data_IF_973463577621
#
_entry.id   IF_973463577621
#
_cell.length_a   1.000
_cell.length_b   1.000
_cell.length_c   1.000
_cell.angle_alpha   90.00
_cell.angle_beta   90.00
_cell.angle_gamma   90.00
#
_symmetry.space_group_name_H-M   'P 1'
#
loop_
_entity.id
_entity.type
_entity.pdbx_description
1 polymer ?
#
# COMPACT_ATOMS: atom_id res chain seq x y z
N UNK A 1 -4.34 8.49 -21.69
CA UNK A 1 -3.22 7.84 -21.61
C UNK A 1 -2.23 7.63 -20.62
N UNK A 2 -2.56 6.92 -19.88
CA UNK A 2 -1.33 6.41 -18.74
C UNK A 2 -0.35 5.46 -19.47
N UNK A 3 0.63 6.06 -20.23
CA UNK A 3 1.43 5.03 -21.28
C UNK A 3 2.09 4.47 -20.02
N UNK A 4 1.61 3.30 -19.36
CA UNK A 4 2.37 2.40 -18.27
C UNK A 4 3.65 1.88 -18.93
N UNK A 5 4.77 2.73 -18.22
CA UNK A 5 6.14 1.85 -18.83
C UNK A 5 6.46 0.39 -18.26
N UNK A 6 6.88 -0.42 -19.51
CA UNK A 6 6.45 -1.89 -19.02
C UNK A 6 7.70 -2.21 -17.80
N UNK A 7 8.26 -1.67 -17.47
CA UNK A 7 8.85 -1.88 -15.85
C UNK A 7 8.07 -2.38 -14.81
N UNK A 8 6.81 -1.64 -15.02
CA UNK A 8 6.14 -1.82 -13.56
C UNK A 8 5.52 -3.07 -13.94
N UNK A 9 5.40 -3.61 -14.91
CA UNK A 9 4.42 -5.04 -14.86
C UNK A 9 5.86 -6.51 -14.43
N UNK A 10 6.55 -5.74 -14.89
CA UNK A 10 7.91 -6.75 -14.17
C UNK A 10 8.54 -6.20 -12.83
N UNK A 11 7.76 -5.37 -12.69
CA UNK A 11 7.92 -5.15 -11.03
C UNK A 11 7.28 -5.88 -9.88
N UNK A 12 5.84 -6.16 -10.88
CA UNK A 12 4.77 -7.29 -9.98
C UNK A 12 4.71 -8.61 -10.52
N UNK A 13 5.32 -8.83 -11.39
CA UNK A 13 5.33 -9.78 -11.99
C UNK A 13 6.78 -10.82 -10.78
N UNK A 14 7.81 -10.04 -10.81
CA UNK A 14 8.80 -10.44 -9.84
C UNK A 14 8.35 -9.85 -7.89
N UNK A 15 7.54 -9.26 -7.72
CA UNK A 15 6.44 -9.41 -6.96
C UNK A 15 6.07 -10.71 -6.13
N UNK A 16 5.06 -10.92 -7.41
CA UNK A 16 4.32 -12.06 -6.63
C UNK A 16 5.72 -13.05 -7.02
N UNK A 17 6.69 -13.26 -7.66
CA UNK A 17 7.59 -14.56 -7.70
C UNK A 17 8.53 -14.61 -6.60
N UNK A 18 8.77 -13.30 -6.09
CA UNK A 18 9.25 -13.10 -4.29
C UNK A 18 8.25 -13.88 -3.37
N UNK A 19 7.17 -13.18 -3.03
CA UNK A 19 6.62 -13.78 -2.24
C UNK A 19 5.78 -15.24 -2.18
N UNK A 20 5.48 -15.87 -3.84
CA UNK A 20 5.17 -17.39 -4.08
C UNK A 20 6.28 -17.91 -3.81
N UNK A 21 7.50 -17.66 -4.34
CA UNK A 21 8.63 -18.20 -3.45
C UNK A 21 9.28 -18.78 -2.21
N UNK A 22 8.96 -16.97 -1.64
CA UNK A 22 9.59 -17.62 -0.29
C UNK A 22 8.27 -17.79 0.50
N UNK A 23 7.33 -18.07 0.57
CA UNK A 23 6.39 -19.03 0.79
C UNK A 23 6.42 -20.31 0.55
N UNK A 24 6.23 -20.87 -0.24
CA UNK A 24 6.88 -22.44 -0.79
C UNK A 24 8.03 -22.64 -0.35
N UNK A 25 9.23 -21.75 0.14
CA UNK A 25 10.40 -22.55 0.20
C UNK A 25 9.95 -22.33 2.03
N UNK A 26 9.43 -21.48 2.42
CA UNK A 26 9.32 -21.85 3.79
C UNK A 26 8.23 -22.79 4.16
N UNK A 27 7.43 -23.45 3.15
CA UNK A 27 6.66 -24.73 3.06
C UNK A 27 7.41 -25.81 3.35
N UNK A 28 8.22 -25.68 2.41
CA UNK A 28 9.21 -26.60 2.33
C UNK A 28 10.05 -27.57 3.20
N UNK A 29 10.95 -26.02 3.90
CA UNK A 29 11.48 -25.97 4.71
C UNK A 29 11.18 -26.57 6.22
N UNK A 30 10.00 -26.77 6.68
CA UNK A 30 8.97 -27.55 7.16
C UNK A 30 9.30 -29.64 7.55
N UNK A 31 9.35 -29.68 5.82
CA UNK A 31 9.91 -31.02 5.99
C UNK A 31 11.25 -31.25 6.25
N UNK A 32 12.39 -30.83 6.17
CA UNK A 32 13.66 -31.18 6.09
C UNK A 32 13.95 -31.70 7.39
N UNK A 33 14.93 -32.18 7.74
CA UNK A 33 15.42 -33.08 9.23
C UNK A 33 16.33 -32.39 9.53
N UNK A 34 16.71 -31.09 9.16
CA UNK A 34 17.39 -30.21 10.20
C UNK A 34 16.82 -29.40 11.25
N UNK A 35 17.27 -29.33 12.50
CA UNK A 35 16.85 -28.73 13.92
C UNK A 35 16.66 -27.43 13.51
N UNK A 36 16.94 -26.65 12.22
CA UNK A 36 16.84 -25.01 12.45
C UNK A 36 16.65 -24.78 11.11
N UNK A 37 16.00 -25.79 10.02
CA UNK A 37 15.71 -25.89 8.68
C UNK A 37 14.08 -24.93 8.67
N UNK A 38 13.32 -25.17 9.82
CA UNK A 38 12.08 -24.18 9.67
C UNK A 38 12.30 -22.51 10.36
N UNK A 39 13.44 -22.36 11.19
CA UNK A 39 13.39 -21.01 11.46
C UNK A 39 13.79 -20.47 10.34
N UNK A 40 15.15 -21.09 9.50
CA UNK A 40 15.68 -20.62 8.16
C UNK A 40 14.90 -20.13 6.90
N UNK A 41 13.82 -21.74 7.02
CA UNK A 41 12.65 -20.94 5.54
C UNK A 41 11.88 -19.95 6.15
N UNK A 42 11.66 -20.08 7.47
CA UNK A 42 11.12 -18.41 8.00
C UNK A 42 11.46 -16.78 7.97
N UNK A 43 12.86 -17.35 7.98
CA UNK A 43 13.82 -16.14 8.20
C UNK A 43 13.29 -15.70 6.38
N UNK A 44 13.59 -16.42 5.63
CA UNK A 44 13.63 -16.45 4.10
C UNK A 44 12.53 -15.83 3.61
N UNK A 45 11.29 -16.30 3.97
CA UNK A 45 10.05 -15.71 4.11
C UNK A 45 9.86 -14.44 4.02
N UNK A 46 10.11 -13.86 5.66
CA UNK A 46 10.04 -13.00 5.72
C UNK A 46 10.72 -11.64 4.92
N UNK A 47 12.40 -11.80 4.45
CA UNK A 47 12.93 -11.52 3.76
C UNK A 47 12.10 -11.14 2.08
N UNK A 48 11.94 -12.28 1.66
CA UNK A 48 10.89 -12.30 0.40
C UNK A 48 9.29 -11.48 0.48
N UNK A 49 8.65 -11.50 1.75
CA UNK A 49 7.39 -10.87 1.45
C UNK A 49 7.86 -9.43 2.03
N UNK A 50 8.91 -8.82 2.62
CA UNK A 50 9.63 -7.75 2.40
C UNK A 50 9.78 -7.17 1.36
N UNK A 51 10.91 -7.90 0.45
CA UNK A 51 10.85 -7.37 -0.66
C UNK A 51 10.31 -7.33 -2.17
N UNK A 52 9.11 -8.86 -1.83
CA UNK A 52 7.94 -8.36 -2.53
C UNK A 52 7.24 -7.34 -2.88
N UNK A 53 6.79 -6.68 -1.45
CA UNK A 53 5.86 -5.34 -0.88
C UNK A 53 7.14 -3.94 -2.21
N UNK A 54 8.35 -4.21 -1.69
CA UNK A 54 9.01 -3.24 -2.57
C UNK A 54 8.79 -3.13 -3.78
N UNK A 55 8.41 -4.36 -4.58
CA UNK A 55 8.75 -4.09 -5.93
C UNK A 55 6.95 -3.66 -5.93
N UNK A 56 5.81 -4.57 -5.18
CA UNK A 56 4.85 -3.98 -5.42
C UNK A 56 4.35 -2.40 -5.59
N UNK A 57 5.04 -1.80 -4.33
CA UNK A 57 5.38 -0.30 -4.17
C UNK A 57 5.30 0.44 -5.51
N UNK A 58 7.04 0.20 -5.62
CA UNK A 58 6.85 0.51 -7.20
C UNK A 58 5.94 -0.02 -8.14
N UNK A 59 5.58 -1.23 -8.59
CA UNK A 59 4.52 -1.53 -9.55
C UNK A 59 3.25 -0.39 -9.42
N UNK A 60 2.59 -0.46 -8.29
CA UNK A 60 1.40 0.44 -7.83
C UNK A 60 1.99 2.30 -8.67
N UNK A 61 3.02 3.10 -8.65
CA UNK A 61 3.06 3.88 -8.94
C UNK A 61 2.77 3.90 -10.50
N UNK A 62 2.82 3.13 -10.95
CA UNK A 62 2.19 3.31 -12.63
C UNK A 62 0.92 2.45 -13.11
N UNK A 63 0.64 1.54 -12.12
CA UNK A 63 -0.63 0.95 -12.24
C UNK A 63 -1.58 1.18 -11.16
N UNK A 64 -3.02 1.53 -11.97
CA UNK A 64 -3.96 1.69 -11.08
C UNK A 64 -3.99 0.53 -9.52
N UNK A 65 -4.27 1.16 -8.84
CA UNK A 65 -3.58 0.30 -7.13
C UNK A 65 -4.59 -0.71 -7.28
N UNK A 66 -6.10 -0.59 -7.71
CA UNK A 66 -7.11 -2.19 -7.31
C UNK A 66 -6.31 -2.90 -8.46
N UNK A 67 -6.18 -2.58 -9.57
CA UNK A 67 -5.51 -3.44 -10.51
C UNK A 67 -3.90 -4.21 -10.41
N UNK A 68 -3.26 -3.69 -9.50
CA UNK A 68 -1.83 -4.32 -9.22
C UNK A 68 -2.05 -5.25 -7.80
N UNK A 69 -3.32 -4.88 -6.73
CA UNK A 69 -3.56 -5.39 -5.64
C UNK A 69 -4.07 -6.83 -5.75
N UNK A 70 -5.48 -6.36 -7.36
CA UNK A 70 -6.60 -7.58 -8.07
C UNK A 70 -4.96 -8.76 -8.48
N UNK A 71 -4.28 -7.89 -8.98
CA UNK A 71 -3.40 -9.30 -10.17
C UNK A 71 -1.83 -9.82 -8.87
N UNK A 72 -1.74 -9.08 -8.20
CA UNK A 72 -0.79 -9.26 -6.81
C UNK A 72 -1.48 -10.47 -6.20
N UNK A 73 -2.85 -10.17 -5.59
CA UNK A 73 -3.04 -11.54 -4.45
C UNK A 73 -3.70 -12.42 -5.35
N UNK A 74 -4.28 -12.27 -6.62
CA UNK A 74 -5.06 -13.36 -7.79
C UNK A 74 -3.94 -14.03 -8.12
N UNK A 75 -3.05 -13.97 -8.60
CA UNK A 75 -1.59 -14.87 -9.32
C UNK A 75 -1.27 -15.12 -8.08
N UNK A 76 -0.29 -14.33 -7.39
CA UNK A 76 -0.10 -14.63 -5.98
C UNK A 76 -0.42 -16.36 -5.46
N UNK A 77 -1.82 -16.39 -5.10
CA UNK A 77 -2.82 -16.87 -4.29
C UNK A 77 -2.85 -18.42 -5.38
N UNK A 78 -2.99 -18.40 -7.07
CA UNK A 78 -2.87 -19.12 -7.84
C UNK A 78 -1.73 -20.00 -7.68
N UNK A 79 -0.16 -19.17 -8.02
CA UNK A 79 0.97 -19.54 -8.20
C UNK A 79 1.49 -20.63 -6.89
N UNK A 80 0.64 -19.59 -5.03
CA UNK A 80 1.35 -20.91 -4.31
C UNK A 80 -0.09 -22.08 -4.50
N UNK A 81 -1.16 -22.32 -4.73
CA UNK A 81 -2.10 -23.22 -4.76
C UNK A 81 -1.24 -24.42 -5.89
N UNK A 82 -1.07 -23.75 -7.26
CA UNK A 82 -0.06 -25.01 -8.10
C UNK A 82 0.83 -25.63 -7.21
N UNK A 83 2.08 -24.47 -7.10
CA UNK A 83 3.22 -24.47 -6.16
C UNK A 83 2.93 -25.91 -5.06
N UNK A 84 1.67 -25.72 -4.17
CA UNK A 84 1.67 -26.85 -3.45
C UNK A 84 1.45 -27.94 -3.84
N UNK A 85 0.71 -28.07 -5.22
CA UNK A 85 0.34 -29.52 -5.92
C UNK A 85 1.55 -30.09 -6.42
N UNK A 86 2.62 -29.21 -7.14
CA UNK A 86 3.44 -29.73 -7.44
C UNK A 86 4.71 -30.36 -6.90
N UNK A 87 5.13 -29.36 -5.20
CA UNK A 87 5.92 -28.96 -4.17
C UNK A 87 5.68 -30.40 -3.49
N UNK A 88 4.26 -30.54 -2.79
CA UNK A 88 4.22 -30.88 -1.67
C UNK A 88 3.01 -32.02 -2.00
N UNK A 89 2.79 -32.90 -3.56
CA UNK A 89 1.87 -33.40 -3.24
C UNK A 89 0.43 -33.36 -3.46
N UNK A 90 -0.32 -32.35 -2.66
CA UNK A 90 -1.40 -31.36 -2.48
C UNK A 90 -2.45 -31.72 -3.58
N UNK A 91 -3.75 -32.36 -2.99
CA UNK A 91 -4.73 -32.67 -3.65
C UNK A 91 -5.48 -31.47 -4.35
N UNK A 92 -5.30 -31.44 -5.62
CA UNK A 92 -6.06 -30.50 -6.44
C UNK A 92 -8.16 -30.67 -6.08
N UNK A 93 -8.40 -30.27 -5.14
CA UNK A 93 -9.65 -30.93 -5.64
C UNK A 93 -10.39 -29.82 -6.45
N UNK A 94 -11.59 -30.29 -6.85
CA UNK A 94 -12.47 -29.30 -8.28
C UNK A 94 -12.92 -28.17 -7.82
N UNK A 95 -13.66 -27.73 -6.11
CA UNK A 95 -14.01 -26.90 -5.40
C UNK A 95 -12.59 -25.83 -5.42
N UNK A 96 -11.45 -25.87 -5.16
CA UNK A 96 -10.39 -25.21 -5.48
C UNK A 96 -9.66 -24.67 -6.48
N UNK A 97 -10.08 -25.58 -7.94
CA UNK A 97 -9.93 -25.12 -9.08
C UNK A 97 -11.20 -24.05 -9.44
N UNK A 98 -12.13 -24.35 -8.88
CA UNK A 98 -13.37 -23.46 -9.02
C UNK A 98 -13.47 -22.09 -8.23
N UNK A 99 -12.71 -21.98 -7.02
CA UNK A 99 -12.18 -21.27 -6.55
C UNK A 99 -11.06 -19.67 -6.68
N UNK A 100 -9.91 -20.49 -7.36
CA UNK A 100 -8.78 -19.91 -8.27
C UNK A 100 -9.41 -19.74 -9.60
N UNK A 101 -10.27 -20.02 -10.36
CA UNK A 101 -11.01 -19.47 -11.62
C UNK A 101 -11.94 -18.40 -11.40
N UNK A 102 -12.52 -18.48 -10.06
CA UNK A 102 -13.33 -17.38 -9.67
C UNK A 102 -12.15 -15.80 -9.47
N UNK A 103 -11.66 -16.66 -8.74
CA UNK A 103 -10.22 -14.99 -8.17
C UNK A 103 -9.69 -14.60 -9.34
N UNK A 104 -9.45 -15.44 -10.50
CA UNK A 104 -8.46 -14.94 -11.74
C UNK A 104 -9.54 -14.10 -12.44
N UNK A 105 -11.21 -14.74 -12.36
CA UNK A 105 -11.71 -14.08 -13.18
C UNK A 105 -12.35 -12.31 -12.07
N UNK A 106 -12.54 -12.57 -11.29
CA UNK A 106 -12.26 -11.30 -10.45
C UNK A 106 -11.48 -10.19 -10.52
N UNK A 107 -10.08 -10.91 -10.66
CA UNK A 107 -9.01 -9.84 -10.88
C UNK A 107 -9.58 -9.54 -12.38
N UNK A 108 -9.37 -10.28 -13.44
CA UNK A 108 -10.11 -9.89 -14.96
C UNK A 108 -11.12 -8.56 -15.01
N UNK A 109 -12.19 -8.96 -14.13
CA UNK A 109 -12.82 -8.12 -14.04
C UNK A 109 -12.93 -6.79 -13.07
N UNK A 110 -11.70 -6.41 -12.62
CA UNK A 110 -11.32 -5.25 -11.39
C UNK A 110 -10.68 -4.74 -13.05
N UNK A 111 -9.67 -5.24 -13.76
CA UNK A 111 -8.88 -4.96 -14.48
C UNK A 111 -9.94 -4.26 -15.85
N UNK A 112 -11.15 -4.90 -15.97
CA UNK A 112 -11.84 -4.37 -17.08
C UNK A 112 -12.63 -3.54 -16.79
N UNK A 113 -12.69 -3.24 -15.33
CA UNK A 113 -14.04 -1.94 -14.88
C UNK A 113 -12.88 -0.62 -14.74
N UNK A 114 -11.48 -0.87 -14.64
CA UNK A 114 -10.78 0.19 -14.27
C UNK A 114 -10.54 0.83 -15.93
N UNK A 115 -10.69 0.31 -17.26
CA UNK A 115 -10.51 0.78 -18.14
C UNK A 115 -12.17 1.35 -18.75
N UNK A 116 -11.96 3.17 -19.10
CA UNK A 116 -13.26 3.26 -19.53
C UNK A 116 -14.40 3.98 -18.69
N UNK A 117 -13.69 4.25 -17.30
CA UNK A 117 -15.08 5.76 -17.16
C UNK A 117 -14.66 6.94 -18.23
N UNK A 118 -15.80 7.53 -18.97
CA UNK A 118 -15.18 9.07 -19.18
C UNK A 118 -14.83 9.79 -18.51
N UNK A 119 -13.96 10.19 -18.06
CA UNK A 119 -13.63 11.49 -17.32
C UNK A 119 -14.84 12.91 -17.57
N UNK A 120 -16.12 12.80 -17.17
CA UNK A 120 -16.68 13.47 -17.55
C UNK A 120 -17.77 14.07 -16.12
N UNK A 121 -16.73 14.08 -15.37
CA UNK A 121 -17.15 14.82 -13.84
C UNK A 121 -15.92 16.30 -14.21
N UNK A 122 -17.16 17.44 -13.95
CA UNK A 122 -16.71 18.77 -14.32
C UNK A 122 -15.66 18.84 -13.49
N UNK A 123 -14.31 18.99 -14.20
CA UNK A 123 -13.10 19.12 -13.88
C UNK A 123 -13.00 19.96 -12.50
N UNK A 124 -12.77 18.90 -11.07
CA UNK A 124 -12.54 18.98 -9.91
C UNK A 124 -11.80 20.65 -9.75
N UNK A 125 -12.44 21.66 -9.36
CA UNK A 125 -12.10 23.05 -8.86
C UNK A 125 -10.52 23.32 -8.37
N UNK A 126 -9.68 23.40 -9.06
CA UNK A 126 -8.12 23.76 -8.03
C UNK A 126 -8.15 24.19 -6.63
N UNK A 127 -7.72 22.50 -6.44
CA UNK A 127 -7.87 22.54 -4.61
C UNK A 127 -6.95 24.16 -4.15
N UNK A 128 -7.82 25.43 -3.94
CA UNK A 128 -6.68 26.20 -3.43
C UNK A 128 -5.96 25.85 -1.98
N UNK A 129 -4.59 26.04 -2.61
CA UNK A 129 -3.37 25.88 -1.63
C UNK A 129 -3.63 26.86 -0.57
N UNK A 130 -4.22 26.16 0.61
CA UNK A 130 -4.26 26.91 2.04
C UNK A 130 -3.29 27.53 2.59
N UNK A 131 -2.28 27.65 1.85
CA UNK A 131 -0.88 28.66 1.75
C UNK A 131 -1.23 30.05 1.45
N UNK A 132 -1.76 30.15 0.25
CA UNK A 132 -2.10 31.47 -0.69
C UNK A 132 -3.53 31.95 0.06
N UNK A 133 -4.38 31.35 1.10
CA UNK A 133 -5.60 31.97 1.88
C UNK A 133 -5.23 32.52 3.13
N UNK A 134 -3.80 32.59 3.74
CA UNK A 134 -3.52 32.95 4.88
C UNK A 134 -1.91 34.06 5.01
N UNK A 135 -2.15 34.91 4.28
CA UNK A 135 -1.58 36.12 4.20
C UNK A 135 -2.30 37.09 3.93
N UNK A 136 -2.65 37.77 5.25
CA UNK A 136 -2.99 39.50 4.73
C UNK A 136 -1.97 40.03 4.49
N UNK A 137 -1.48 41.19 3.45
CA UNK A 137 -0.96 41.81 3.13
C UNK A 137 -0.89 42.65 3.61
N UNK A 138 -0.30 43.06 4.94
CA UNK A 138 0.24 43.84 5.79
C UNK A 138 0.57 43.43 7.24
N UNK A 139 1.82 43.43 6.75
CA UNK A 139 3.09 43.11 8.01
C UNK A 139 3.32 44.90 7.88
N UNK A 140 3.15 45.67 7.40
CA UNK A 140 3.65 46.92 7.69
C UNK A 140 3.04 47.89 8.89
N UNK A 141 2.15 47.66 9.08
CA UNK A 141 1.26 48.31 10.80
C UNK A 141 1.32 47.92 11.71
N UNK A 142 1.44 46.50 11.72
CA UNK A 142 1.53 45.69 13.18
C UNK A 142 3.03 45.95 14.20
N UNK A 143 4.21 46.88 13.89
CA UNK A 143 5.27 47.15 14.09
C UNK A 143 5.02 48.62 15.53
N UNK A 144 3.64 49.55 15.02
CA UNK A 144 3.70 50.69 15.10
C UNK A 144 2.88 51.05 16.56
N UNK A 145 2.12 50.05 16.74
CA UNK A 145 0.98 50.42 17.55
C UNK A 145 0.63 49.07 18.81
N UNK A 146 2.15 48.45 19.44
CA UNK A 146 2.13 47.63 20.71
C UNK A 146 1.47 48.76 21.94
N UNK A 147 0.29 47.62 22.42
CA UNK A 147 -0.38 48.75 23.44
C UNK A 147 0.30 47.97 24.97
N UNK A 148 0.86 48.66 25.53
CA UNK A 148 1.57 48.30 26.43
C UNK A 148 0.90 47.62 28.04
N UNK A 149 1.02 46.41 28.21
CA UNK A 149 0.38 44.94 29.04
C UNK A 149 -0.02 46.08 30.12
N UNK A 150 -1.22 44.93 30.19
CA UNK A 150 -2.45 46.03 31.27
C UNK A 150 -1.73 45.91 32.87
N UNK A 151 -0.82 46.81 33.49
CA UNK A 151 -0.86 47.18 35.32
C UNK A 151 -1.60 45.66 35.77
N UNK A 152 -1.34 44.92 36.63
CA UNK A 152 -2.01 43.93 37.34
C UNK A 152 -1.99 45.39 38.93
N UNK A 153 -3.61 45.56 38.60
CA UNK A 153 -3.69 46.30 40.07
C UNK A 153 -3.60 45.00 41.63
N UNK A 154 -2.90 45.52 42.42
CA UNK A 154 -2.73 44.76 43.42
C UNK A 154 -3.35 46.11 44.16
N UNK A 155 -4.77 45.33 44.51
CA UNK A 155 -5.46 46.13 45.47
C UNK A 155 -5.85 45.31 46.52
N UNK A 156 -5.33 45.23 47.72
CA UNK A 156 -5.71 44.31 48.68
C UNK A 156 -4.89 44.15 49.88
N UNK A 157 -3.92 45.52 50.05
CA UNK A 157 -3.23 45.41 52.13
C UNK A 157 -3.61 46.72 52.82
N UNK A 158 -3.96 47.38 53.18
CA UNK A 158 -4.38 48.25 53.64
C UNK A 158 -6.24 48.05 54.33
N UNK A 159 -6.34 48.02 55.41
CA UNK A 159 -5.58 47.54 56.89
C UNK A 159 -7.37 47.13 57.89
N UNK A 160 -6.66 46.15 58.42
CA UNK A 160 -7.60 46.12 59.83
C UNK A 160 -6.46 46.83 60.85
N UNK A 161 -8.05 47.39 61.51
CA UNK A 161 -7.29 48.01 62.93
C UNK A 161 -6.06 47.45 64.08
#
# INVERSE_FOLDING_TARGET
MFATKPHHWYCLLAAIALETGGTLTMKLAQGWSFAHAPALGLTVMWLAIGLSYIFLSHAITGIPVGVTFAFWEGLGLTCITLGSVFFLDESLTPRRMLGLACVLAGALLVNAGTGHGPQTGPAAPPKANRRDAALPANTDAAAAHWPAAPERSNATLRGGR
#
